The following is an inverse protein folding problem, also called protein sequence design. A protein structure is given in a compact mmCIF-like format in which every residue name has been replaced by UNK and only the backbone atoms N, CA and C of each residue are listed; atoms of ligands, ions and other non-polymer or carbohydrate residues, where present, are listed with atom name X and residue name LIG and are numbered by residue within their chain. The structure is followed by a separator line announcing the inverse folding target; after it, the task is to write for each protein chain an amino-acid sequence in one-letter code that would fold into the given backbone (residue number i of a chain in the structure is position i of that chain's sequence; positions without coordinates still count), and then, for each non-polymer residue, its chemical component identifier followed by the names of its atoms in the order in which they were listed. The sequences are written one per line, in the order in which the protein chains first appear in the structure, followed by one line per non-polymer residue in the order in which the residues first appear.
data_IF_489809643947
#
_entry.id   IF_489809643947
#
_cell.length_a   1.000
_cell.length_b   1.000
_cell.length_c   1.000
_cell.angle_alpha   90.00
_cell.angle_beta   90.00
_cell.angle_gamma   90.00
#
_symmetry.space_group_name_H-M   'P 1'
#
loop_
_entity.id
_entity.type
_entity.pdbx_description
1 polymer ?
#
# COMPACT_ATOMS: atom_id res chain seq x y z
N UNK A 1 -23.21 68.92 -27.56
CA UNK A 1 -23.95 68.60 -28.52
C UNK A 1 -24.18 67.82 -29.70
N UNK A 2 -24.75 66.58 -29.91
CA UNK A 2 -24.98 65.40 -31.02
C UNK A 2 -23.90 65.13 -31.70
N UNK A 3 -24.42 63.65 -31.48
CA UNK A 3 -24.28 62.52 -32.44
C UNK A 3 -24.48 63.01 -33.96
N UNK A 4 -24.76 61.88 -34.58
CA UNK A 4 -24.33 60.24 -34.56
C UNK A 4 -23.58 59.82 -35.83
N UNK A 5 -23.18 58.77 -36.71
CA UNK A 5 -23.37 57.94 -37.85
C UNK A 5 -22.84 56.77 -36.87
N UNK A 6 -24.00 55.75 -37.45
CA UNK A 6 -24.21 54.46 -37.50
C UNK A 6 -23.66 53.31 -38.82
N UNK A 7 -22.51 52.54 -38.38
CA UNK A 7 -22.73 51.06 -38.85
C UNK A 7 -22.52 50.02 -38.48
N UNK A 8 -23.20 48.56 -39.01
CA UNK A 8 -23.56 47.86 -38.56
C UNK A 8 -22.42 46.33 -38.43
N UNK A 9 -22.91 45.45 -37.44
CA UNK A 9 -22.25 44.38 -37.82
C UNK A 9 -22.14 43.08 -38.77
N UNK A 10 -21.13 42.72 -39.09
CA UNK A 10 -21.07 41.28 -39.76
C UNK A 10 -19.70 41.39 -40.29
N UNK A 11 -19.46 40.21 -39.00
CA UNK A 11 -17.95 39.35 -39.59
C UNK A 11 -18.18 37.72 -38.49
N UNK A 12 -18.67 37.08 -39.70
CA UNK A 12 -18.90 35.55 -39.93
C UNK A 12 -17.12 35.40 -40.50
N UNK A 13 -15.91 35.17 -39.86
CA UNK A 13 -15.02 34.25 -40.66
C UNK A 13 -13.95 33.49 -39.80
N UNK A 14 -13.58 32.26 -39.56
CA UNK A 14 -12.66 31.04 -39.04
C UNK A 14 -12.08 31.91 -40.16
N UNK A 15 -10.29 32.13 -39.69
CA UNK A 15 -9.48 31.75 -40.52
C UNK A 15 -8.81 30.15 -40.20
N UNK A 16 -8.60 29.91 -41.45
CA UNK A 16 -8.06 28.52 -41.68
C UNK A 16 -6.27 28.02 -40.94
N UNK A 17 -6.18 26.95 -40.68
CA UNK A 17 -4.54 26.66 -40.41
C UNK A 17 -4.21 26.09 -41.75
N UNK A 18 -2.92 26.15 -41.74
CA UNK A 18 -2.65 25.36 -43.12
C UNK A 18 -1.93 23.55 -42.59
N UNK A 19 -2.60 22.90 -44.08
CA UNK A 19 -2.07 21.35 -43.79
C UNK A 19 -0.31 21.12 -43.79
N UNK A 20 0.08 20.35 -43.02
CA UNK A 20 1.70 19.95 -43.67
C UNK A 20 0.86 18.33 -43.97
N UNK A 21 1.39 18.00 -44.94
CA UNK A 21 1.82 16.71 -45.52
C UNK A 21 2.71 16.21 -45.29
N UNK A 22 2.96 14.61 -44.08
CA UNK A 22 3.87 14.00 -43.78
C UNK A 22 3.19 12.47 -43.91
N UNK A 23 3.75 11.62 -44.33
CA UNK A 23 3.56 10.08 -44.77
C UNK A 23 3.94 9.74 -43.81
N UNK A 24 3.46 8.60 -43.03
CA UNK A 24 3.76 7.75 -42.41
C UNK A 24 4.40 6.59 -42.73
N UNK A 25 5.56 5.68 -41.90
CA UNK A 25 6.31 4.94 -42.76
C UNK A 25 5.49 3.97 -42.57
N UNK A 26 5.76 2.83 -43.62
CA UNK A 26 5.65 1.40 -44.32
C UNK A 26 5.64 0.43 -42.88
N UNK A 27 4.89 0.18 -42.38
CA UNK A 27 4.95 -1.20 -41.46
C UNK A 27 4.82 -2.32 -42.34
N UNK A 28 5.89 -3.09 -42.05
CA UNK A 28 6.27 -4.72 -42.57
C UNK A 28 5.18 -5.34 -42.18
N UNK A 29 4.51 -6.47 -43.60
CA UNK A 29 4.11 -7.63 -43.22
C UNK A 29 4.51 -8.67 -42.14
N UNK A 30 3.95 -8.20 -40.61
CA UNK A 30 3.91 -9.71 -40.09
C UNK A 30 2.36 -10.91 -40.17
N UNK A 31 2.56 -11.72 -40.68
CA UNK A 31 1.54 -12.87 -40.61
C UNK A 31 0.73 -12.94 -39.24
N UNK A 32 -0.23 -13.36 -38.89
CA UNK A 32 -0.73 -13.58 -37.43
C UNK A 32 -0.45 -15.21 -37.29
N UNK A 33 0.46 -14.93 -36.29
CA UNK A 33 0.65 -16.29 -35.62
C UNK A 33 -0.79 -16.53 -34.80
N UNK A 34 -0.86 -18.03 -34.43
CA UNK A 34 -1.77 -18.45 -33.31
C UNK A 34 -1.87 -17.52 -32.11
N UNK A 35 -2.82 -17.16 -31.39
CA UNK A 35 -3.15 -16.09 -29.90
C UNK A 35 -2.37 -16.99 -29.29
N UNK A 36 -1.47 -16.75 -28.45
CA UNK A 36 -0.73 -16.80 -27.10
C UNK A 36 -1.97 -16.75 -26.22
N UNK A 37 -1.47 -17.43 -24.96
CA UNK A 37 -2.61 -17.17 -23.95
C UNK A 37 -2.28 -15.97 -22.94
N UNK A 38 -3.02 -15.46 -22.48
CA UNK A 38 -3.24 -13.61 -22.21
C UNK A 38 -2.69 -14.93 -20.02
N UNK A 39 -2.02 -13.94 -19.66
CA UNK A 39 -1.81 -14.52 -17.73
C UNK A 39 -1.84 -13.18 -17.43
N UNK A 40 -3.17 -13.27 -16.71
CA UNK A 40 -3.32 -12.42 -15.52
C UNK A 40 -2.43 -12.05 -14.30
N UNK A 41 -2.24 -10.93 -13.31
CA UNK A 41 -1.45 -11.01 -12.42
C UNK A 41 -1.32 -11.83 -11.45
N UNK A 42 -1.11 -12.61 -11.13
CA UNK A 42 -1.21 -14.13 -10.84
C UNK A 42 -0.57 -15.04 -11.26
N UNK A 43 0.92 -15.06 -10.97
CA UNK A 43 1.57 -16.34 -10.85
C UNK A 43 1.35 -17.54 -10.30
N UNK A 44 0.78 -18.01 -11.15
CA UNK A 44 0.65 -19.76 -10.52
C UNK A 44 1.95 -20.66 -10.24
N UNK A 45 2.38 -20.58 -9.24
CA UNK A 45 3.11 -22.09 -8.48
C UNK A 45 2.55 -23.44 -9.29
N UNK A 46 3.41 -24.19 -9.72
CA UNK A 46 3.51 -25.57 -10.64
C UNK A 46 2.72 -26.56 -9.80
N UNK A 47 2.35 -26.76 -8.26
CA UNK A 47 2.39 -27.28 -7.37
C UNK A 47 0.88 -27.36 -6.02
N UNK A 48 -0.06 -26.65 -7.42
CA UNK A 48 -1.64 -27.36 -6.44
C UNK A 48 -2.64 -27.39 -7.22
N UNK A 49 -2.79 -28.79 -8.03
CA UNK A 49 -4.17 -28.97 -8.17
C UNK A 49 -5.16 -28.75 -8.36
N UNK A 50 -5.21 -28.13 -9.27
CA UNK A 50 -7.37 -27.39 -9.08
C UNK A 50 -8.31 -28.24 -8.99
N UNK A 51 -9.30 -28.25 -7.71
CA UNK A 51 -10.55 -29.13 -7.19
C UNK A 51 -11.45 -29.18 -7.78
N UNK A 52 -11.60 -28.07 -8.99
CA UNK A 52 -12.76 -27.52 -10.23
C UNK A 52 -12.30 -28.72 -11.35
N UNK A 53 -10.92 -29.08 -11.62
CA UNK A 53 -10.53 -29.93 -12.61
C UNK A 53 -10.74 -31.56 -12.35
N UNK A 54 -10.83 -31.66 -10.79
CA UNK A 54 -11.28 -33.23 -10.71
C UNK A 54 -12.91 -33.36 -11.03
N UNK A 55 -13.56 -31.93 -10.96
CA UNK A 55 -14.58 -32.34 -10.93
C UNK A 55 -15.27 -32.49 -12.54
N UNK A 56 -14.45 -31.41 -13.55
CA UNK A 56 -14.77 -31.79 -14.69
C UNK A 56 -14.02 -33.26 -15.49
N UNK A 57 -13.17 -33.46 -14.90
CA UNK A 57 -13.06 -35.58 -15.15
C UNK A 57 -14.20 -36.07 -14.58
N UNK A 58 -15.11 -36.19 -13.82
CA UNK A 58 -16.74 -37.20 -13.53
C UNK A 58 -17.12 -37.25 -14.98
N UNK A 59 -17.11 -38.36 -15.75
CA UNK A 59 -17.70 -38.56 -16.79
C UNK A 59 -19.44 -38.53 -16.82
N UNK A 60 -20.00 -37.91 -18.08
CA UNK A 60 -21.23 -37.08 -18.20
C UNK A 60 -22.24 -38.47 -18.46
N UNK A 61 -21.33 -39.53 -18.16
CA UNK A 61 -22.54 -40.77 -18.75
C UNK A 61 -23.54 -41.06 -17.02
N UNK A 62 -23.14 -40.44 -15.45
CA UNK A 62 -24.10 -40.49 -14.62
C UNK A 62 -25.53 -39.14 -14.52
N UNK A 63 -25.15 -38.05 -16.02
CA UNK A 63 -26.16 -37.74 -15.62
C UNK A 63 -27.54 -38.13 -17.21
N UNK A 64 -26.93 -38.28 -18.08
CA UNK A 64 -27.83 -39.62 -19.31
C UNK A 64 -28.89 -40.30 -18.43
N UNK A 65 -27.86 -41.06 -17.10
CA UNK A 65 -29.21 -42.11 -16.46
C UNK A 65 -30.09 -41.65 -15.67
N UNK A 66 -29.82 -39.99 -15.17
CA UNK A 66 -31.06 -39.60 -14.32
C UNK A 66 -32.04 -38.91 -15.46
N UNK A 67 -31.51 -38.57 -16.20
CA UNK A 67 -32.76 -37.66 -17.56
C UNK A 67 -33.06 -39.14 -18.51
N UNK A 68 -33.43 -39.93 -18.55
CA UNK A 68 -33.86 -40.94 -19.16
C UNK A 68 -34.74 -41.87 -18.71
N UNK A 69 -35.83 -40.91 -17.63
CA UNK A 69 -36.60 -41.91 -16.83
C UNK A 69 -37.93 -40.98 -17.25
N UNK A 70 -38.96 -41.50 -17.88
CA UNK A 70 -40.08 -41.22 -19.07
C UNK A 70 -41.21 -40.28 -18.21
N UNK A 71 -41.50 -39.64 -18.95
CA UNK A 71 -42.46 -38.00 -18.73
C UNK A 71 -43.54 -38.01 -18.15
N UNK A 72 -43.96 -39.38 -17.62
CA UNK A 72 -45.88 -39.96 -17.18
C UNK A 72 -45.77 -39.88 -15.77
N UNK A 73 -44.73 -38.89 -15.01
CA UNK A 73 -44.71 -39.10 -13.50
C UNK A 73 -45.33 -38.21 -12.96
N UNK A 74 -46.13 -37.19 -13.92
CA UNK A 74 -46.65 -35.45 -13.31
C UNK A 74 -48.16 -35.81 -13.35
N UNK A 75 -48.69 -36.49 -13.96
CA UNK A 75 -50.37 -36.51 -14.34
C UNK A 75 -50.87 -37.41 -13.41
N UNK A 76 -50.52 -38.14 -12.26
CA UNK A 76 -51.04 -39.16 -11.39
C UNK A 76 -51.72 -38.49 -10.06
N UNK A 77 -51.54 -37.17 -10.01
CA UNK A 77 -52.12 -36.66 -8.68
C UNK A 77 -53.80 -36.26 -9.10
N UNK A 78 -54.40 -36.65 -9.81
CA UNK A 78 -56.22 -35.90 -10.43
C UNK A 78 -57.08 -37.20 -10.61
N UNK A 79 -56.52 -38.63 -11.14
CA UNK A 79 -57.62 -39.82 -10.67
C UNK A 79 -57.34 -40.53 -10.37
N UNK A 80 -57.78 -41.14 -9.17
CA UNK A 80 -57.89 -42.03 -8.32
C UNK A 80 -58.20 -43.61 -9.19
N UNK A 81 -57.58 -44.43 -9.24
CA UNK A 81 -57.47 -45.34 -10.67
C UNK A 81 -56.12 -46.85 -10.24
N UNK A 82 -56.21 -48.12 -9.36
CA UNK A 82 -55.53 -48.55 -9.50
C UNK A 82 -55.07 -49.38 -10.59
N UNK A 83 -54.15 -49.20 -11.41
CA UNK A 83 -53.72 -50.80 -12.25
C UNK A 83 -53.87 -52.03 -11.67
N UNK A 84 -54.30 -52.94 -12.26
CA UNK A 84 -54.78 -53.94 -12.20
C UNK A 84 -54.07 -54.93 -12.46
N UNK A 85 -53.10 -55.51 -11.65
CA UNK A 85 -51.52 -56.75 -12.44
C UNK A 85 -52.21 -58.00 -12.74
N UNK A 86 -52.09 -58.27 -13.72
CA UNK A 86 -52.70 -60.08 -13.79
C UNK A 86 -51.47 -60.69 -14.47
N UNK A 87 -51.26 -62.00 -13.13
CA UNK A 87 -49.78 -62.90 -13.14
C UNK A 87 -50.17 -63.96 -14.30
N UNK A 88 -48.67 -63.81 -14.45
CA UNK A 88 -48.42 -65.36 -15.21
C UNK A 88 -48.04 -66.75 -14.64
N UNK A 89 -48.49 -67.45 -14.84
CA UNK A 89 -48.71 -68.91 -14.29
C UNK A 89 -47.59 -69.22 -13.48
N UNK A 90 -47.30 -70.24 -12.29
CA UNK A 90 -46.56 -70.51 -11.42
C UNK A 90 -46.16 -71.89 -12.35
N UNK A 91 -44.57 -72.19 -12.03
CA UNK A 91 -44.00 -73.61 -12.16
C UNK A 91 -43.29 -74.01 -10.67
N UNK A 92 -43.02 -75.67 -10.32
CA UNK A 92 -43.43 -75.76 -8.98
C UNK A 92 -41.77 -76.08 -8.50
N UNK A 93 -41.72 -76.00 -6.85
CA UNK A 93 -40.58 -76.69 -6.27
C UNK A 93 -39.41 -76.15 -6.32
N UNK A 94 -38.59 -76.09 -4.95
CA UNK A 94 -38.42 -77.04 -3.81
C UNK A 94 -37.82 -76.75 -2.29
N UNK A 95 -39.21 -76.95 -1.79
CA UNK A 95 -38.78 -76.29 -0.23
C UNK A 95 -37.36 -76.40 0.50
N UNK A 96 -37.03 -75.22 1.15
CA UNK A 96 -36.43 -75.32 2.18
C UNK A 96 -36.49 -74.29 3.04
N UNK A 97 -37.00 -74.70 4.20
CA UNK A 97 -37.41 -74.22 5.24
C UNK A 97 -36.36 -73.17 5.95
N UNK A 98 -36.77 -71.96 5.92
CA UNK A 98 -36.83 -70.81 6.90
C UNK A 98 -35.74 -71.03 8.00
N UNK A 99 -34.19 -70.11 7.83
CA UNK A 99 -34.08 -69.14 8.82
C UNK A 99 -34.17 -67.92 8.59
N UNK A 100 -35.10 -67.65 9.48
CA UNK A 100 -35.80 -65.84 9.12
C UNK A 100 -34.28 -65.30 9.44
N UNK A 101 -33.59 -64.47 8.30
CA UNK A 101 -33.13 -63.47 8.28
C UNK A 101 -34.06 -62.06 7.73
N UNK A 102 -34.85 -61.52 8.90
CA UNK A 102 -35.89 -60.47 8.59
C UNK A 102 -35.61 -59.62 7.79
N UNK A 103 -36.13 -59.24 6.55
CA UNK A 103 -35.76 -58.19 5.85
C UNK A 103 -35.90 -56.35 6.62
N UNK A 104 -35.04 -56.34 6.45
CA UNK A 104 -34.86 -54.33 7.11
C UNK A 104 -35.55 -53.98 6.18
N UNK A 105 -36.61 -53.93 6.73
CA UNK A 105 -37.49 -53.00 5.90
C UNK A 105 -38.98 -52.31 6.68
N UNK A 106 -38.66 -51.62 8.05
CA UNK A 106 -39.52 -50.29 8.38
C UNK A 106 -38.37 -50.14 9.93
N UNK A 107 -37.37 -48.75 9.50
CA UNK A 107 -37.41 -48.17 10.83
C UNK A 107 -37.99 -46.89 10.72
N UNK A 108 -39.14 -46.40 9.94
CA UNK A 108 -39.37 -45.42 10.32
C UNK A 108 -40.98 -45.72 11.04
N UNK A 109 -41.14 -46.45 11.32
CA UNK A 109 -42.18 -46.91 12.69
C UNK A 109 -42.07 -45.74 14.03
N UNK A 110 -42.47 -45.31 14.82
CA UNK A 110 -42.45 -44.55 15.48
C UNK A 110 -40.93 -44.13 16.08
N UNK A 111 -40.71 -42.75 15.78
CA UNK A 111 -39.94 -41.80 16.83
C UNK A 111 -40.59 -41.95 17.79
N UNK A 112 -40.09 -42.04 18.74
CA UNK A 112 -40.90 -42.00 20.02
C UNK A 112 -41.36 -40.50 20.43
N UNK A 113 -42.00 -39.83 20.96
CA UNK A 113 -42.48 -38.86 21.09
C UNK A 113 -41.11 -38.04 21.46
N UNK A 114 -40.40 -38.31 22.09
CA UNK A 114 -38.86 -37.86 22.61
C UNK A 114 -37.98 -37.56 21.03
N UNK A 115 -38.21 -38.41 20.07
CA UNK A 115 -37.39 -38.29 19.09
C UNK A 115 -37.63 -37.26 18.23
N UNK A 116 -39.16 -36.85 17.99
CA UNK A 116 -39.88 -35.92 17.19
C UNK A 116 -39.65 -34.24 17.80
N UNK A 117 -39.71 -34.63 19.35
CA UNK A 117 -39.32 -33.46 20.08
C UNK A 117 -37.95 -32.78 19.96
N UNK A 118 -37.13 -33.84 19.99
CA UNK A 118 -35.79 -33.54 19.36
C UNK A 118 -35.51 -33.01 18.21
N UNK A 119 -35.98 -33.49 17.23
CA UNK A 119 -36.26 -33.06 15.77
C UNK A 119 -36.60 -31.71 16.12
N UNK A 120 -37.72 -31.67 16.60
CA UNK A 120 -38.31 -30.50 16.80
C UNK A 120 -37.23 -29.04 17.05
N UNK A 121 -37.03 -29.83 18.28
CA UNK A 121 -35.91 -28.95 19.30
C UNK A 121 -34.62 -28.56 18.26
N UNK A 122 -34.01 -29.09 17.46
CA UNK A 122 -32.81 -29.29 16.67
C UNK A 122 -33.38 -28.59 15.19
N UNK A 123 -34.81 -28.61 14.96
CA UNK A 123 -34.66 -27.29 13.83
C UNK A 123 -35.11 -25.92 14.12
N UNK A 124 -35.87 -25.91 15.38
CA UNK A 124 -36.04 -24.42 15.82
C UNK A 124 -34.17 -24.32 16.50
N UNK A 125 -34.05 -24.54 16.96
CA UNK A 125 -32.61 -24.23 17.15
C UNK A 125 -31.74 -24.10 16.02
N UNK A 126 -31.95 -24.41 14.81
CA UNK A 126 -30.98 -24.23 13.84
C UNK A 126 -31.44 -22.98 12.99
N UNK A 127 -32.90 -22.96 13.05
CA UNK A 127 -33.40 -21.49 12.45
C UNK A 127 -32.63 -20.27 13.38
N UNK A 128 -32.95 -20.50 14.76
CA UNK A 128 -32.45 -19.32 15.98
C UNK A 128 -31.05 -19.33 15.30
N UNK A 129 -30.44 -20.19 15.12
CA UNK A 129 -28.95 -19.60 14.74
C UNK A 129 -28.60 -19.44 13.01
N UNK A 130 -29.76 -19.37 12.55
CA UNK A 130 -29.45 -18.92 11.33
C UNK A 130 -29.73 -17.21 11.30
N UNK A 131 -31.33 -17.12 11.81
CA UNK A 131 -31.50 -15.88 12.17
C UNK A 131 -30.25 -14.64 13.00
N UNK A 132 -29.49 -15.91 14.15
CA UNK A 132 -28.71 -14.66 14.66
C UNK A 132 -27.36 -14.77 13.85
N UNK A 133 -26.93 -15.38 13.38
CA UNK A 133 -25.84 -15.19 11.67
C UNK A 133 -26.55 -14.11 10.87
N UNK A 134 -27.57 -14.14 10.48
CA UNK A 134 -28.11 -12.97 9.62
C UNK A 134 -28.28 -11.52 10.07
N UNK A 135 -28.22 -11.92 11.32
CA UNK A 135 -28.62 -10.04 12.55
C UNK A 135 -27.41 -9.85 12.13
N UNK A 136 -26.48 -10.49 12.88
CA UNK A 136 -24.92 -9.93 12.76
C UNK A 136 -24.46 -9.57 11.56
N UNK A 137 -24.76 -9.88 10.11
CA UNK A 137 -24.31 -9.58 9.06
C UNK A 137 -24.67 -8.26 8.87
N UNK A 138 -26.40 -7.91 9.17
CA UNK A 138 -26.91 -6.76 9.28
C UNK A 138 -26.53 -5.53 9.88
N UNK A 139 -26.11 -6.29 11.40
CA UNK A 139 -25.72 -4.63 12.15
C UNK A 139 -24.33 -4.07 11.51
N UNK A 140 -23.67 -5.39 11.41
CA UNK A 140 -21.91 -4.72 11.06
C UNK A 140 -22.49 -3.94 9.53
N UNK A 141 -22.51 -4.68 8.21
CA UNK A 141 -22.95 -3.60 7.00
C UNK A 141 -23.66 -2.41 7.85
N UNK A 142 -24.53 -1.76 8.70
CA UNK A 142 -25.24 -0.99 9.29
C UNK A 142 -23.75 -0.27 10.00
N UNK A 143 -23.53 -0.73 10.64
CA UNK A 143 -22.42 -0.20 10.71
C UNK A 143 -21.36 0.54 10.34
N UNK A 144 -20.71 -0.31 9.45
CA UNK A 144 -20.02 -0.06 8.62
C UNK A 144 -20.53 1.31 7.37
N UNK A 145 -21.49 1.41 7.23
CA UNK A 145 -22.29 2.56 6.47
C UNK A 145 -22.35 3.59 7.53
N UNK A 146 -22.23 3.57 8.92
CA UNK A 146 -22.81 4.54 9.97
C UNK A 146 -21.72 5.68 9.98
N UNK A 147 -20.26 4.35 10.34
CA UNK A 147 -18.80 4.95 10.73
C UNK A 147 -18.16 6.05 9.58
N UNK A 148 -18.89 5.13 8.43
CA UNK A 148 -18.51 5.78 6.47
C UNK A 148 -19.14 7.33 6.45
N UNK A 149 -20.26 7.16 6.84
CA UNK A 149 -20.83 8.62 7.31
C UNK A 149 -20.52 9.63 8.27
N UNK A 150 -20.52 9.15 9.03
CA UNK A 150 -19.99 9.95 10.38
C UNK A 150 -18.74 10.62 10.47
N UNK A 151 -17.52 9.73 10.13
CA UNK A 151 -16.17 9.70 9.92
C UNK A 151 -15.46 10.60 8.71
N UNK A 152 -16.55 10.70 7.38
CA UNK A 152 -15.99 11.15 6.37
C UNK A 152 -15.31 10.27 5.37
N UNK A 153 -15.48 9.14 5.91
CA UNK A 153 -14.10 8.37 5.18
C UNK A 153 -14.41 7.57 3.60
N UNK A 154 -13.40 8.21 2.92
CA UNK A 154 -13.49 7.70 1.04
C UNK A 154 -14.37 6.05 0.97
N UNK A 155 -13.41 5.35 1.35
CA UNK A 155 -14.18 3.60 1.28
C UNK A 155 -15.01 3.73 2.95
N UNK A 156 -15.90 2.24 2.31
CA UNK A 156 -16.62 2.10 4.19
C UNK A 156 -15.59 1.22 4.95
N UNK A 157 -15.48 1.38 5.74
CA UNK A 157 -14.77 0.76 6.97
C UNK A 157 -15.65 -0.49 7.25
N UNK A 158 -14.02 -1.83 7.51
CA UNK A 158 -14.77 -3.20 7.80
C UNK A 158 -14.84 -3.80 8.80
N UNK A 159 -16.18 -3.87 9.19
CA UNK A 159 -16.79 -3.88 10.71
C UNK A 159 -16.89 -5.43 10.93
N UNK A 160 -16.51 -6.04 12.02
CA UNK A 160 -16.53 -7.47 12.77
C UNK A 160 -17.04 -7.63 13.60
N UNK A 161 -18.18 -7.96 14.76
CA UNK A 161 -19.00 -8.44 15.17
C UNK A 161 -18.63 -10.09 15.71
N UNK A 162 -17.76 -10.28 17.33
CA UNK A 162 -17.40 -11.22 17.14
C UNK A 162 -18.83 -11.62 18.26
N UNK A 163 -18.48 -13.25 18.53
CA UNK A 163 -19.60 -13.94 20.01
C UNK A 163 -20.74 -14.66 18.94
N UNK A 164 -21.39 -15.51 19.57
CA UNK A 164 -22.61 -16.26 19.76
C UNK A 164 -23.28 -16.51 20.90
N UNK A 165 -24.62 -16.27 21.16
CA UNK A 165 -25.27 -16.25 20.14
C UNK A 165 -25.48 -14.36 20.23
N UNK A 166 -25.20 -13.69 18.77
CA UNK A 166 -25.43 -12.29 18.35
C UNK A 166 -26.54 -11.26 19.13
N UNK A 167 -27.38 -12.29 18.88
CA UNK A 167 -28.83 -11.38 19.57
C UNK A 167 -29.16 -11.10 20.95
N UNK A 168 -27.91 -12.51 21.75
CA UNK A 168 -28.23 -12.50 22.99
C UNK A 168 -27.56 -11.03 23.79
N UNK A 169 -26.02 -10.79 22.99
CA UNK A 169 -25.27 -9.97 23.41
C UNK A 169 -25.77 -8.27 23.28
N UNK A 170 -26.39 -8.54 21.83
CA UNK A 170 -27.27 -7.10 21.37
C UNK A 170 -28.60 -7.16 22.41
N UNK A 171 -29.08 -7.91 22.82
CA UNK A 171 -30.57 -7.66 23.75
C UNK A 171 -29.66 -7.26 25.23
N UNK A 172 -28.41 -7.62 25.43
CA UNK A 172 -28.07 -7.69 26.72
C UNK A 172 -26.91 -6.23 26.71
N UNK A 173 -27.19 -5.18 25.49
CA UNK A 173 -26.49 -4.29 25.04
C UNK A 173 -24.62 -4.27 25.25
N UNK A 174 -24.50 -5.61 25.43
CA UNK A 174 -22.53 -5.55 25.99
C UNK A 174 -22.28 -6.80 23.93
N UNK A 175 -21.53 -6.31 23.68
CA UNK A 175 -20.76 -6.57 22.64
C UNK A 175 -18.99 -7.45 23.38
N UNK A 176 -18.87 -8.26 23.06
CA UNK A 176 -17.48 -9.40 23.86
C UNK A 176 -16.35 -8.61 22.94
N UNK A 177 -16.61 -8.55 21.65
CA UNK A 177 -15.09 -8.68 20.89
C UNK A 177 -16.04 -7.66 19.81
N UNK A 178 -15.35 -6.48 19.33
CA UNK A 178 -15.75 -6.18 18.02
C UNK A 178 -14.14 -5.57 17.14
N UNK A 179 -14.31 -5.97 15.64
CA UNK A 179 -12.74 -5.47 14.71
C UNK A 179 -13.25 -4.60 14.25
N UNK A 180 -12.55 -3.37 13.82
CA UNK A 180 -12.96 -2.40 12.92
C UNK A 180 -11.86 -2.17 12.27
N UNK A 181 -11.55 -2.40 10.75
CA UNK A 181 -10.47 -2.19 9.96
C UNK A 181 -11.08 -0.92 9.22
N UNK A 182 -9.81 0.43 9.04
CA UNK A 182 -10.29 1.33 8.06
C UNK A 182 -9.25 1.57 6.80
N UNK A 183 -9.60 0.99 6.30
CA UNK A 183 -8.55 1.55 4.93
C UNK A 183 -8.23 3.09 4.64
N UNK A 184 -7.12 3.46 4.40
CA UNK A 184 -7.13 4.36 3.80
C UNK A 184 -7.05 5.89 4.75
N UNK A 185 -6.58 5.82 5.72
CA UNK A 185 -6.71 6.77 7.06
C UNK A 185 -5.46 7.93 6.53
N UNK A 186 -6.01 9.32 6.25
CA UNK A 186 -4.96 10.69 6.25
C UNK A 186 -4.44 10.59 7.57
N UNK A 187 -3.20 10.34 7.74
CA UNK A 187 -1.91 10.55 8.75
C UNK A 187 -1.08 11.57 8.88
N UNK A 188 -1.51 13.06 8.85
CA UNK A 188 -1.07 14.13 8.49
C UNK A 188 -0.34 14.44 7.00
N UNK A 189 0.57 13.99 6.73
CA UNK A 189 1.49 14.51 5.96
C UNK A 189 1.37 12.95 4.68
N UNK A 190 1.08 12.11 5.33
CA UNK A 190 1.16 10.57 4.50
C UNK A 190 -0.54 10.24 4.43
N UNK A 191 -1.39 10.18 3.27
CA UNK A 191 -2.65 9.93 3.17
C UNK A 191 -3.16 8.08 3.30
N UNK A 192 -2.14 7.55 4.07
CA UNK A 192 -2.52 6.66 3.23
C UNK A 192 -1.93 5.30 4.17
N UNK A 193 -2.50 5.30 5.58
CA UNK A 193 -2.29 4.29 6.46
C UNK A 193 -3.26 3.18 6.70
N UNK A 194 -3.51 2.40 6.67
CA UNK A 194 -4.33 1.40 7.42
C UNK A 194 -4.66 0.80 8.97
N UNK A 195 -6.04 1.42 9.29
CA UNK A 195 -5.95 1.26 10.70
C UNK A 195 -6.79 -0.01 11.06
N UNK A 196 -6.33 -1.03 11.91
CA UNK A 196 -7.34 -1.95 12.89
C UNK A 196 -6.81 -1.53 14.56
N UNK A 197 -8.23 -1.67 14.67
CA UNK A 197 -8.72 -1.59 16.22
C UNK A 197 -9.53 -2.81 16.34
N UNK A 198 -9.33 -3.16 17.86
CA UNK A 198 -10.46 -4.27 18.01
C UNK A 198 -10.79 -3.94 19.68
N UNK A 199 -11.96 -3.74 19.71
CA UNK A 199 -12.13 -3.54 20.99
C UNK A 199 -13.26 -4.65 21.94
N UNK A 200 -12.43 -4.42 22.98
CA UNK A 200 -13.08 -5.64 24.00
C UNK A 200 -14.08 -4.58 25.15
N UNK A 201 -15.63 -5.99 25.72
CA UNK A 201 -16.39 -4.95 26.54
C UNK A 201 -16.98 -3.64 26.24
N UNK A 202 -17.60 -4.10 25.00
CA UNK A 202 -17.65 -3.07 24.15
C UNK A 202 -19.58 -2.76 24.80
N UNK A 203 -20.30 -1.47 25.65
CA UNK A 203 -21.70 -1.68 26.01
C UNK A 203 -22.03 -0.52 25.78
N UNK A 204 -23.07 -0.62 24.75
CA UNK A 204 -24.20 0.35 23.94
C UNK A 204 -24.68 1.42 24.96
N UNK A 205 -24.68 2.64 24.90
CA UNK A 205 -25.82 3.27 25.33
C UNK A 205 -26.71 3.79 24.36
N UNK A 206 -28.04 4.01 24.97
CA UNK A 206 -28.83 4.90 24.05
C UNK A 206 -30.95 3.82 24.37
N UNK A 207 -31.72 5.10 23.69
CA UNK A 207 -33.03 4.72 24.17
C UNK A 207 -33.32 3.44 23.01
N UNK A 208 -34.37 2.44 23.54
CA UNK A 208 -35.08 1.47 22.76
C UNK A 208 -34.11 0.36 22.48
N UNK A 209 -34.72 -0.92 21.63
CA UNK A 209 -33.55 -1.63 21.39
C UNK A 209 -33.49 -1.73 20.05
N UNK A 210 -33.03 -0.68 19.36
CA UNK A 210 -32.35 -0.24 18.19
C UNK A 210 -31.37 1.08 18.08
N UNK A 211 -31.72 1.71 19.51
CA UNK A 211 -30.86 3.09 19.80
C UNK A 211 -29.82 2.98 20.19
N UNK A 212 -28.62 3.67 19.23
CA UNK A 212 -27.35 3.53 19.87
C UNK A 212 -26.70 5.15 19.97
N UNK A 213 -26.70 5.81 20.97
CA UNK A 213 -26.25 6.92 20.78
C UNK A 213 -24.59 7.28 21.35
N UNK A 214 -23.93 5.63 21.81
CA UNK A 214 -22.85 5.93 22.04
C UNK A 214 -22.54 4.76 22.44
N UNK A 215 -21.17 4.34 23.13
CA UNK A 215 -20.56 3.21 23.65
C UNK A 215 -19.06 3.33 24.64
N UNK A 216 -19.53 2.67 25.75
CA UNK A 216 -18.29 2.53 26.77
C UNK A 216 -17.86 1.10 26.46
N UNK A 217 -16.13 1.35 25.55
CA UNK A 217 -15.26 0.30 25.52
C UNK A 217 -14.19 0.19 27.10
N UNK A 218 -14.19 -1.38 27.52
CA UNK A 218 -13.53 -1.55 28.41
C UNK A 218 -12.01 -1.79 27.85
N UNK A 219 -12.01 -1.79 26.66
CA UNK A 219 -10.17 -2.55 26.16
C UNK A 219 -10.16 -2.12 25.12
N UNK A 220 -9.27 -1.75 24.34
CA UNK A 220 -8.76 -1.59 23.00
C UNK A 220 -7.74 -1.86 22.73
N UNK A 221 -7.59 -2.77 21.56
CA UNK A 221 -5.83 -3.06 21.06
C UNK A 221 -6.33 -2.48 19.63
N UNK A 222 -5.24 -1.63 19.36
CA UNK A 222 -5.21 -1.19 17.63
C UNK A 222 -3.76 -1.15 17.25
N UNK A 223 -3.78 -1.16 15.98
CA UNK A 223 -2.59 -1.42 14.95
C UNK A 223 -2.59 -0.34 13.94
N UNK A 224 -1.74 0.23 13.58
CA UNK A 224 -1.43 0.78 12.41
C UNK A 224 -0.48 0.41 11.71
N UNK A 225 -0.34 0.66 10.28
CA UNK A 225 0.02 -0.47 9.52
C UNK A 225 0.18 0.69 8.60
N UNK A 226 1.36 1.44 8.02
CA UNK A 226 2.05 2.27 6.88
C UNK A 226 2.84 1.34 6.25
N UNK A 227 2.54 1.31 5.15
CA UNK A 227 3.18 0.09 3.67
C UNK A 227 4.26 1.25 2.82
N UNK A 228 5.28 0.47 2.47
CA UNK A 228 6.32 1.75 1.91
C UNK A 228 5.93 1.86 0.51
N UNK A 229 5.12 1.18 0.11
CA UNK A 229 4.62 1.49 -1.37
C UNK A 229 3.81 2.79 -1.52
N UNK A 230 2.91 2.81 -0.22
CA UNK A 230 1.99 4.32 -0.02
C UNK A 230 2.94 5.19 0.41
N UNK A 231 4.06 4.83 1.30
CA UNK A 231 4.89 5.79 1.81
C UNK A 231 5.55 6.53 0.46
N UNK A 232 6.36 6.00 -0.67
CA UNK A 232 6.63 6.77 -1.74
C UNK A 232 5.86 7.55 -2.55
N UNK A 233 4.66 7.04 -2.69
CA UNK A 233 3.41 7.55 -3.43
C UNK A 233 2.92 9.09 -2.59
N UNK A 234 3.15 9.05 -1.32
CA UNK A 234 2.50 10.47 -0.65
C UNK A 234 3.97 11.18 -0.77
N UNK A 235 5.13 10.43 -0.73
CA UNK A 235 5.85 11.65 0.06
C UNK A 235 6.26 12.28 -1.83
N UNK A 236 6.12 12.22 -2.65
CA UNK A 236 6.30 12.57 -4.16
C UNK A 236 7.63 11.43 -4.51
N UNK A 237 8.13 10.65 -4.13
CA UNK A 237 9.45 9.84 -4.05
C UNK A 237 9.02 8.46 -4.58
N UNK A 238 8.56 8.36 -5.97
CA UNK A 238 7.67 7.04 -6.01
C UNK A 238 8.75 6.56 -6.98
N UNK A 239 9.84 6.81 -7.02
CA UNK A 239 11.31 6.32 -7.35
C UNK A 239 12.46 6.05 -6.69
N UNK A 240 11.82 5.88 -5.40
CA UNK A 240 12.57 5.57 -4.05
C UNK A 240 12.11 4.85 -3.49
N UNK A 241 12.64 2.87 -3.55
CA UNK A 241 12.49 2.53 -2.85
C UNK A 241 12.57 2.16 -0.98
N UNK A 242 11.84 2.33 -0.37
CA UNK A 242 11.73 2.23 0.86
C UNK A 242 11.72 0.47 1.42
N UNK A 243 12.54 0.20 2.09
CA UNK A 243 12.94 -1.81 2.70
C UNK A 243 13.14 -1.35 4.05
N UNK A 244 12.69 -2.17 5.00
CA UNK A 244 12.71 -2.87 6.17
C UNK A 244 13.87 -3.51 6.19
N UNK A 245 14.39 -2.90 7.28
CA UNK A 245 15.82 -3.76 8.10
C UNK A 245 15.51 -3.91 9.67
N UNK A 246 15.57 -5.21 9.73
CA UNK A 246 15.95 -5.87 11.14
C UNK A 246 14.45 -5.52 11.73
N UNK A 247 14.55 -4.48 13.11
CA UNK A 247 12.75 -4.17 13.56
C UNK A 247 12.54 -2.45 13.94
N UNK A 248 13.52 -1.74 13.39
CA UNK A 248 14.07 -0.18 13.83
C UNK A 248 14.27 0.46 12.40
N UNK A 249 14.84 -0.32 11.38
CA UNK A 249 15.46 0.48 10.37
C UNK A 249 14.59 0.47 9.19
N UNK A 250 14.16 1.69 8.58
CA UNK A 250 14.25 1.60 7.23
C UNK A 250 15.27 2.15 6.22
N UNK A 251 15.77 1.90 5.24
CA UNK A 251 16.31 1.91 4.07
C UNK A 251 15.43 2.37 2.87
N UNK A 252 15.88 3.75 2.77
CA UNK A 252 15.35 4.60 0.92
C UNK A 252 16.16 4.51 0.25
N UNK A 253 16.41 3.91 -1.07
CA UNK A 253 16.85 3.70 -2.08
C UNK A 253 16.66 4.13 -3.50
N UNK A 254 17.00 4.97 -4.37
CA UNK A 254 16.35 5.32 -5.50
C UNK A 254 16.90 6.90 -6.41
N UNK A 255 15.96 7.05 -7.15
CA UNK A 255 16.17 8.36 -7.34
C UNK A 255 14.86 9.75 -6.80
N UNK A 256 15.97 11.06 -7.00
CA UNK A 256 14.73 11.87 -6.15
C UNK A 256 15.00 13.10 -7.03
N UNK A 257 13.95 13.50 -7.86
CA UNK A 257 14.30 14.71 -8.69
C UNK A 257 14.48 16.13 -7.87
N UNK A 258 15.77 16.71 -8.26
CA UNK A 258 16.33 17.53 -7.67
C UNK A 258 16.28 18.56 -9.03
N UNK A 259 15.51 19.94 -8.62
CA UNK A 259 15.98 21.11 -10.02
C UNK A 259 15.56 20.50 -11.14
N UNK A 260 14.61 19.45 -11.39
CA UNK A 260 14.42 18.73 -12.66
C UNK A 260 15.91 17.68 -13.19
N UNK A 261 16.51 17.01 -12.08
CA UNK A 261 17.59 16.59 -12.77
C UNK A 261 17.00 15.30 -11.58
N UNK A 262 17.36 14.03 -11.52
CA UNK A 262 17.16 12.62 -11.49
C UNK A 262 18.90 12.31 -10.45
N UNK A 263 18.53 12.17 -9.08
CA UNK A 263 19.93 12.42 -8.29
C UNK A 263 19.74 11.06 -7.59
N UNK A 264 20.71 9.90 -7.60
CA UNK A 264 20.44 8.69 -6.95
C UNK A 264 20.71 9.26 -5.24
N UNK A 265 19.75 8.98 -4.71
CA UNK A 265 19.28 9.06 -3.13
C UNK A 265 19.37 7.43 -2.16
N UNK A 266 20.70 7.61 -1.50
CA UNK A 266 20.69 7.02 -0.27
C UNK A 266 20.30 7.43 1.05
N UNK A 267 19.68 6.84 1.70
CA UNK A 267 19.32 7.20 3.45
C UNK A 267 18.98 5.99 4.38
N UNK A 268 18.84 5.89 5.32
CA UNK A 268 18.98 4.93 6.23
C UNK A 268 17.65 5.92 7.64
N UNK A 269 16.74 5.14 7.81
CA UNK A 269 16.00 6.27 8.49
C UNK A 269 15.91 4.82 10.12
N UNK A 270 15.55 5.36 10.84
CA UNK A 270 15.86 4.79 12.32
C UNK A 270 14.73 5.05 13.21
N UNK A 271 13.52 4.30 13.37
CA UNK A 271 12.26 4.39 13.76
C UNK A 271 12.32 4.21 15.31
N UNK A 272 11.92 4.70 16.66
CA UNK A 272 12.29 4.18 17.51
C UNK A 272 10.80 4.84 18.22
N UNK A 273 10.13 4.22 19.30
CA UNK A 273 8.80 5.02 20.01
C UNK A 273 9.48 5.39 21.18
N UNK A 274 8.77 6.86 21.17
CA UNK A 274 8.86 8.33 22.21
C UNK A 274 8.35 8.04 22.99
N UNK A 275 8.34 8.08 24.28
CA UNK A 275 7.71 7.55 25.05
C UNK A 275 5.95 7.04 25.13
N UNK A 276 4.72 7.55 25.79
CA UNK A 276 3.75 6.67 25.12
C UNK A 276 2.93 6.89 24.58
N UNK A 277 3.20 7.90 23.43
CA UNK A 277 2.52 8.84 22.46
C UNK A 277 3.45 8.93 20.96
N UNK A 278 4.41 9.28 21.01
CA UNK A 278 5.56 9.08 20.00
C UNK A 278 5.69 8.86 19.36
N UNK A 279 6.62 8.60 18.03
CA UNK A 279 7.17 7.71 17.45
C UNK A 279 8.38 8.89 16.76
N UNK A 280 9.12 8.79 17.05
CA UNK A 280 10.55 9.25 16.40
C UNK A 280 11.30 8.70 15.29
N UNK A 281 11.45 9.52 14.51
CA UNK A 281 11.90 8.82 13.23
C UNK A 281 13.51 9.49 12.94
N UNK A 282 14.78 8.94 13.11
CA UNK A 282 16.31 9.89 12.98
C UNK A 282 16.87 9.34 11.68
N UNK A 283 16.54 10.07 10.68
CA UNK A 283 17.52 9.75 9.60
C UNK A 283 18.65 10.25 8.88
N UNK A 284 19.63 8.85 8.99
CA UNK A 284 21.42 8.82 8.70
C UNK A 284 21.64 8.45 7.71
N UNK A 285 22.70 8.94 7.38
CA UNK A 285 23.23 8.40 6.09
C UNK A 285 23.08 8.59 4.68
N UNK A 286 22.43 9.69 5.10
CA UNK A 286 21.75 10.27 3.49
C UNK A 286 22.94 10.79 2.58
N UNK A 287 22.94 10.64 1.63
CA UNK A 287 23.71 10.83 0.63
C UNK A 287 22.88 11.24 -1.19
N UNK A 288 23.22 11.86 -1.60
CA UNK A 288 22.57 12.41 -2.79
C UNK A 288 23.73 12.39 -3.75
N UNK A 289 24.16 11.23 -4.72
CA UNK A 289 24.85 11.04 -5.48
C UNK A 289 24.42 11.70 -7.29
N UNK A 290 25.48 12.81 -7.69
CA UNK A 290 25.03 13.54 -9.24
C UNK A 290 25.74 12.65 -9.92
N UNK A 291 25.24 11.31 -10.59
CA UNK A 291 25.78 10.44 -11.11
C UNK A 291 27.53 10.24 -10.79
N UNK A 292 28.49 9.94 -11.34
CA UNK A 292 30.15 9.83 -10.91
C UNK A 292 30.19 11.11 -11.04
N UNK A 293 30.00 12.54 -10.75
CA UNK A 293 30.71 13.51 -10.47
C UNK A 293 30.90 14.07 -9.16
N UNK A 294 29.82 13.98 -8.32
CA UNK A 294 29.74 14.66 -7.11
C UNK A 294 29.09 13.98 -6.45
N UNK A 295 29.10 13.68 -4.93
CA UNK A 295 28.76 13.12 -3.86
C UNK A 295 28.04 14.31 -2.89
N UNK A 296 26.79 14.65 -2.92
CA UNK A 296 26.18 15.51 -1.87
C UNK A 296 25.87 14.55 -0.30
N UNK A 297 26.41 15.02 0.78
CA UNK A 297 25.91 14.64 2.31
C UNK A 297 25.48 15.75 2.90
N UNK A 298 24.09 16.04 3.76
CA UNK A 298 23.57 16.74 4.47
C UNK A 298 24.58 16.71 5.96
N UNK A 299 25.04 17.97 6.30
CA UNK A 299 25.81 17.72 7.94
C UNK A 299 26.24 19.01 7.65
N UNK A 300 27.34 19.38 8.63
CA UNK A 300 28.39 20.18 9.09
C UNK A 300 29.61 20.07 9.21
N UNK A 301 30.16 18.09 9.89
CA UNK A 301 31.17 17.65 9.34
C UNK A 301 32.19 17.57 8.58
N UNK A 302 33.42 17.42 8.56
CA UNK A 302 34.24 17.22 7.86
C UNK A 302 33.82 16.57 6.37
N UNK A 303 32.95 15.69 6.21
CA UNK A 303 33.01 14.64 5.16
C UNK A 303 31.39 15.20 4.61
N UNK A 304 30.99 15.95 4.95
CA UNK A 304 29.73 16.78 4.85
C UNK A 304 29.79 18.00 3.43
N UNK A 305 28.60 18.39 2.67
CA UNK A 305 28.71 18.74 1.57
C UNK A 305 28.72 18.07 0.87
N UNK A 306 29.12 19.06 -0.69
CA UNK A 306 28.75 18.58 -2.06
C UNK A 306 30.64 18.67 -2.11
N UNK A 307 31.04 16.95 -2.67
CA UNK A 307 32.73 16.93 -2.83
C UNK A 307 32.53 16.50 -4.00
N UNK A 308 33.65 16.31 -5.09
CA UNK A 308 33.83 15.48 -6.22
C UNK A 308 34.04 13.96 -5.90
N UNK A 309 33.97 13.27 -6.75
CA UNK A 309 34.23 11.78 -6.69
C UNK A 309 35.54 11.93 -7.16
N UNK A 310 36.82 10.52 -7.43
CA UNK A 310 37.74 10.66 -8.17
C UNK A 310 37.50 10.54 -9.44
N UNK A 311 36.61 9.70 -9.99
CA UNK A 311 36.29 9.84 -11.39
C UNK A 311 35.37 11.56 -11.90
N UNK A 312 34.71 12.05 -10.94
CA UNK A 312 34.39 13.52 -11.60
C UNK A 312 35.95 14.30 -11.21
N UNK A 313 36.95 14.58 -10.41
CA UNK A 313 38.16 14.71 -11.12
C UNK A 313 38.64 14.61 -12.02
N UNK A 314 38.72 13.32 -12.70
CA UNK A 314 39.45 12.72 -13.91
C UNK A 314 38.79 13.37 -15.03
N UNK A 315 37.49 13.01 -14.93
CA UNK A 315 36.56 13.92 -16.52
C UNK A 315 36.75 15.50 -15.87
N UNK A 316 36.77 16.06 -14.82
CA UNK A 316 36.82 17.67 -14.82
C UNK A 316 38.53 17.78 -14.98
N UNK A 317 39.95 16.76 -14.54
CA UNK A 317 40.68 17.08 -15.15
C UNK A 317 40.92 17.06 -17.22
N UNK A 318 40.20 16.19 -17.49
CA UNK A 318 39.97 15.97 -19.05
C UNK A 318 39.14 17.33 -20.02
N UNK A 319 38.56 18.04 -19.06
CA UNK A 319 38.19 19.20 -19.40
C UNK A 319 39.41 20.34 -18.79
N UNK A 320 39.92 20.79 -19.82
CA UNK A 320 41.41 21.86 -19.61
C UNK A 320 40.38 23.20 -19.00
N UNK A 321 39.34 23.87 -19.75
CA UNK A 321 39.00 25.02 -18.73
C UNK A 321 38.19 25.26 -18.08
N UNK A 322 37.92 24.06 -17.77
CA UNK A 322 37.08 23.48 -16.22
C UNK A 322 37.81 23.12 -15.24
N UNK A 323 39.22 22.94 -15.02
CA UNK A 323 40.27 22.68 -14.39
C UNK A 323 40.98 23.58 -13.98
N UNK A 324 41.19 24.59 -14.96
CA UNK A 324 41.66 26.22 -14.94
C UNK A 324 40.82 27.06 -14.37
N UNK A 325 39.58 26.81 -14.17
CA UNK A 325 38.55 27.75 -13.29
C UNK A 325 38.35 27.28 -11.87
N UNK A 326 38.75 25.90 -11.53
CA UNK A 326 38.69 25.97 -10.19
C UNK A 326 40.11 26.40 -9.83
N UNK A 327 41.51 26.18 -10.84
CA UNK A 327 42.53 26.80 -10.21
C UNK A 327 42.39 28.52 -10.06
N UNK A 328 41.43 28.77 -10.74
CA UNK A 328 41.44 30.56 -10.63
C UNK A 328 40.91 31.02 -9.24
N UNK A 329 40.47 30.15 -8.12
CA UNK A 329 40.15 30.52 -7.13
C UNK A 329 40.82 30.65 -6.35
N UNK A 330 41.45 32.25 -5.49
CA UNK A 330 42.67 32.00 -4.65
C UNK A 330 42.80 31.19 -2.95
N UNK A 331 41.67 31.09 -3.11
CA UNK A 331 40.73 30.32 -1.66
C UNK A 331 41.22 28.49 -1.73
N UNK A 332 40.91 27.94 -2.93
CA UNK A 332 41.07 26.65 -3.54
C UNK A 332 42.90 26.76 -3.62
N UNK A 333 43.27 27.88 -4.43
CA UNK A 333 45.06 27.33 -4.76
C UNK A 333 45.73 27.46 -3.19
N UNK A 334 45.31 28.14 -1.98
CA UNK A 334 45.97 28.37 -0.75
C UNK A 334 45.58 27.06 0.12
N UNK A 335 44.46 26.87 -0.20
CA UNK A 335 44.09 25.41 0.68
C UNK A 335 44.86 23.95 -0.03
N UNK A 336 45.53 23.85 -1.12
CA UNK A 336 46.37 23.06 -1.85
C UNK A 336 47.91 23.44 -1.52
N UNK A 337 48.15 24.11 -0.77
CA UNK A 337 49.54 24.60 -0.17
C UNK A 337 50.79 24.29 -1.69
N UNK A 338 50.11 24.31 -2.64
CA UNK A 338 51.07 24.63 -3.88
C UNK A 338 51.37 25.30 -4.14
N UNK A 339 52.63 25.98 -4.53
CA UNK A 339 53.76 26.91 -4.80
C UNK A 339 52.57 27.90 -5.79
N UNK A 340 52.28 28.70 -5.85
CA UNK A 340 51.70 30.07 -7.04
C UNK A 340 52.58 29.67 -8.27
N UNK A 341 53.77 29.81 -8.28
CA UNK A 341 54.36 29.78 -9.80
C UNK A 341 54.22 28.42 -10.44
N UNK A 342 53.74 27.10 -9.69
CA UNK A 342 53.17 25.80 -10.06
C UNK A 342 52.16 25.89 -10.93
N UNK A 343 51.09 26.24 -10.14
CA UNK A 343 49.14 26.78 -10.30
C UNK A 343 49.69 27.68 -11.75
N UNK A 344 50.48 28.85 -11.58
CA UNK A 344 50.79 29.83 -13.03
C UNK A 344 51.05 29.03 -13.98
N UNK A 345 51.68 27.92 -13.90
CA UNK A 345 52.14 27.12 -15.07
C UNK A 345 51.35 26.66 -15.57
N UNK A 346 50.39 25.91 -14.57
CA UNK A 346 49.28 25.05 -14.90
C UNK A 346 48.17 25.66 -15.72
N UNK A 347 47.67 27.09 -15.03
CA UNK A 347 46.90 27.98 -16.00
C UNK A 347 47.30 28.21 -17.04
N UNK A 348 49.08 28.08 -17.23
CA UNK A 348 49.10 28.34 -18.89
C UNK A 348 48.91 27.03 -19.46
N UNK A 349 49.98 25.91 -19.27
CA UNK A 349 49.79 24.97 -19.97
C UNK A 349 49.29 23.73 -19.59
N UNK A 350 48.25 23.05 -20.69
CA UNK A 350 47.62 22.04 -20.30
C UNK A 350 48.33 21.06 -19.41
N UNK A 351 49.38 20.87 -20.11
CA UNK A 351 50.61 19.46 -19.69
C UNK A 351 50.87 19.67 -18.10
N UNK A 352 50.92 20.72 -18.12
CA UNK A 352 51.52 21.06 -16.50
C UNK A 352 50.19 20.90 -15.46
N UNK A 353 48.83 22.09 -16.05
CA UNK A 353 47.69 21.54 -15.24
C UNK A 353 47.85 19.58 -15.13
N UNK A 354 47.87 19.05 -16.38
CA UNK A 354 47.69 17.66 -15.87
C UNK A 354 48.87 16.71 -15.08
N UNK A 355 49.48 17.31 -14.77
CA UNK A 355 50.79 16.89 -13.97
C UNK A 355 50.30 17.09 -12.65
N UNK A 356 50.26 18.66 -12.29
CA UNK A 356 49.41 19.18 -11.27
C UNK A 356 48.46 18.51 -10.70
N UNK A 357 47.26 17.91 -11.62
CA UNK A 357 46.32 17.04 -10.70
C UNK A 357 46.67 15.78 -11.43
N UNK A 358 47.57 15.12 -11.31
CA UNK A 358 48.41 13.73 -11.29
C UNK A 358 48.99 13.91 -9.87
N UNK A 359 49.27 14.91 -9.29
CA UNK A 359 50.03 14.34 -7.79
C UNK A 359 48.92 14.16 -6.91
N UNK A 360 49.00 13.40 -6.14
CA UNK A 360 48.19 12.41 -5.32
C UNK A 360 47.92 13.85 -4.16
N UNK A 361 48.63 14.21 -3.24
CA UNK A 361 47.66 15.37 -2.39
C UNK A 361 47.05 16.46 -2.81
N UNK A 362 47.80 16.78 -4.57
CA UNK A 362 46.78 17.84 -4.82
C UNK A 362 45.15 17.16 -4.84
N UNK A 363 45.16 15.73 -5.66
CA UNK A 363 44.09 15.01 -5.57
C UNK A 363 43.21 15.00 -4.60
N UNK A 364 44.00 14.73 -3.14
CA UNK A 364 43.05 14.44 -1.83
C UNK A 364 42.66 15.85 -1.26
N UNK A 365 43.24 16.77 -1.83
CA UNK A 365 42.75 18.37 -1.20
C UNK A 365 41.64 18.59 -2.00
N UNK A 366 41.74 18.34 -3.26
CA UNK A 366 40.51 19.16 -4.10
C UNK A 366 39.24 18.09 -3.98
N UNK A 367 39.68 16.20 -3.56
CA UNK A 367 38.48 15.70 -3.39
C UNK A 367 37.88 16.36 -2.11
N UNK A 368 38.73 16.84 -0.97
CA UNK A 368 38.27 17.79 0.14
C UNK A 368 37.63 18.72 0.13
N UNK A 369 37.62 19.43 -0.91
CA UNK A 369 37.14 20.80 -0.97
C UNK A 369 35.09 20.50 -1.53
N UNK A 370 34.73 21.38 -0.18
CA UNK A 370 33.17 21.53 -0.23
C UNK A 370 32.75 22.11 -1.58
N UNK A 371 32.09 22.20 -2.39
CA UNK A 371 31.50 22.83 -3.21
C UNK A 371 30.74 23.87 -3.06
N UNK A 372 29.57 23.74 -1.41
CA UNK A 372 29.11 24.17 -1.44
C UNK A 372 29.72 25.34 -0.63
N UNK A 373 30.14 25.27 -0.13
CA UNK A 373 30.80 26.70 0.37
C UNK A 373 31.87 27.45 -0.64
N UNK A 374 32.48 26.80 -1.84
CA UNK A 374 32.88 27.23 -2.88
C UNK A 374 32.15 28.20 -3.29
N UNK A 375 31.07 27.96 -3.62
CA UNK A 375 29.41 28.09 -4.17
C UNK A 375 29.49 29.14 -3.32
N UNK A 376 28.87 29.75 -2.18
CA UNK A 376 29.09 30.54 -1.28
C UNK A 376 30.07 32.01 -1.55
N UNK A 377 31.39 31.66 -1.85
CA UNK A 377 32.30 32.40 -1.68
C UNK A 377 32.63 32.70 -3.04
N UNK A 378 32.10 32.07 -4.43
CA UNK A 378 32.42 32.10 -5.68
C UNK A 378 31.25 31.71 -6.52
N UNK A 379 30.15 32.19 -6.39
CA UNK A 379 29.42 31.84 -7.37
C UNK A 379 29.64 31.66 -8.84
N UNK A 380 30.17 32.59 -9.61
CA UNK A 380 31.06 32.65 -11.12
C UNK A 380 31.69 31.41 -11.15
N UNK A 381 32.47 30.53 -10.50
CA UNK A 381 33.14 29.29 -10.59
C UNK A 381 32.33 28.25 -10.96
N UNK A 382 31.26 28.01 -10.38
CA UNK A 382 30.14 27.03 -10.46
C UNK A 382 29.48 26.95 -11.92
N UNK A 383 28.82 28.11 -12.34
CA UNK A 383 28.20 28.27 -13.64
C UNK A 383 29.64 27.83 -14.53
N UNK A 384 30.38 27.86 -14.66
CA UNK A 384 32.03 27.56 -15.50
C UNK A 384 32.14 26.15 -14.80
N UNK A 385 32.17 25.56 -14.19
CA UNK A 385 32.42 23.91 -13.58
C UNK A 385 31.45 23.35 -14.47
N UNK A 386 29.91 23.65 -14.64
CA UNK A 386 28.89 23.52 -15.21
C UNK A 386 27.79 22.87 -14.09
N UNK A 387 27.06 23.54 -13.18
CA UNK A 387 27.03 23.37 -12.04
C UNK A 387 26.05 23.97 -11.86
N UNK A 388 24.34 23.79 -12.18
CA UNK A 388 23.32 24.76 -12.25
C UNK A 388 23.33 25.53 -10.17
N UNK A 389 23.54 26.61 -10.10
CA UNK A 389 22.90 27.27 -9.13
C UNK A 389 21.70 26.77 -8.51
N UNK A 390 20.28 26.64 -9.10
CA UNK A 390 19.16 26.31 -8.38
C UNK A 390 19.49 24.59 -7.94
N UNK A 391 20.15 23.88 -8.21
CA UNK A 391 20.57 22.74 -8.15
C UNK A 391 21.43 22.55 -6.43
N UNK A 392 21.94 23.79 -6.49
CA UNK A 392 23.28 24.00 -5.17
C UNK A 392 22.06 24.14 -4.26
N UNK A 393 21.19 25.45 -4.49
CA UNK A 393 19.88 26.05 -3.49
C UNK A 393 19.15 24.82 -3.16
N UNK A 394 19.20 24.33 -3.60
CA UNK A 394 17.97 23.09 -3.85
C UNK A 394 18.75 21.77 -2.75
N UNK A 395 19.75 21.84 -3.00
CA UNK A 395 20.79 20.59 -1.82
C UNK A 395 21.00 21.34 -0.58
N UNK A 396 20.99 22.62 -0.99
CA UNK A 396 21.74 23.91 0.73
C UNK A 396 20.39 23.40 1.62
N UNK A 397 19.05 23.73 0.48
CA UNK A 397 17.71 23.59 1.79
C UNK A 397 17.62 22.03 2.05
N UNK A 398 18.30 21.00 1.89
CA UNK A 398 18.03 19.65 2.69
C UNK A 398 18.78 19.55 4.19
N UNK A 399 20.08 20.32 3.91
CA UNK A 399 20.78 21.01 4.91
C UNK A 399 20.47 21.65 5.63
N UNK A 400 19.78 22.36 5.29
CA UNK A 400 19.18 24.15 6.72
C UNK A 400 18.92 23.36 8.09
N UNK A 401 19.65 23.63 9.29
CA UNK A 401 19.60 23.30 10.52
C UNK A 401 17.63 22.91 10.94
N UNK A 402 17.19 23.80 10.22
CA UNK A 402 15.52 23.39 10.67
C UNK A 402 14.85 22.25 9.98
N UNK A 403 15.58 21.39 9.07
CA UNK A 403 15.36 20.09 8.23
C UNK A 403 15.92 19.16 9.19
N UNK A 404 17.41 19.38 9.82
CA UNK A 404 17.95 18.14 10.48
C UNK A 404 17.47 18.50 11.71
N UNK A 405 16.61 19.47 12.67
CA UNK A 405 16.28 19.03 13.65
C UNK A 405 14.93 18.58 13.41
N UNK A 406 14.01 18.76 11.77
CA UNK A 406 12.89 18.36 11.88
C UNK A 406 12.72 17.21 11.00
N UNK A 407 14.14 16.37 10.69
CA UNK A 407 13.97 15.04 10.28
C UNK A 407 13.86 14.01 11.23
N UNK A 408 14.05 14.26 12.39
CA UNK A 408 13.21 13.77 13.44
C UNK A 408 11.81 14.66 13.28
N UNK A 409 11.23 13.58 12.19
CA UNK A 409 10.05 13.46 12.38
C UNK A 409 9.42 12.71 13.31
N UNK A 410 9.05 13.97 14.74
CA UNK A 410 7.93 12.86 15.58
C UNK A 410 6.47 13.18 14.89
N UNK A 411 6.03 11.58 14.85
CA UNK A 411 4.81 11.67 14.71
C UNK A 411 4.44 11.77 16.60
N UNK A 412 2.71 12.19 16.91
CA UNK A 412 2.12 12.18 18.39
C UNK A 412 0.65 11.74 17.87
N UNK A 413 0.36 10.60 18.38
CA UNK A 413 -0.95 10.31 18.33
C UNK A 413 -1.87 11.60 18.82
N UNK A 414 -2.62 11.43 17.65
CA UNK A 414 -3.70 12.83 17.98
C UNK A 414 -4.48 12.06 19.55
N UNK A 415 -5.05 13.02 19.57
CA UNK A 415 -5.97 13.21 21.00
C UNK A 415 -7.59 12.39 20.30
N UNK A 416 -7.38 11.43 20.94
CA UNK A 416 -9.06 10.83 20.69
C UNK A 416 -10.48 11.36 20.96
N UNK A 417 -11.33 11.41 19.90
CA UNK A 417 -12.57 12.18 20.61
C UNK A 417 -13.20 11.13 21.85
N UNK A 418 -13.01 11.81 23.13
CA UNK A 418 -13.94 11.04 23.83
C UNK A 418 -12.75 11.01 25.34
N UNK A 419 -13.19 10.22 26.74
CA UNK A 419 -12.35 10.04 27.78
C UNK A 419 -12.07 8.85 27.35
N UNK A 420 -10.79 8.24 28.06
CA UNK A 420 -9.86 7.41 27.95
C UNK A 420 -8.24 7.36 27.64
N UNK A 421 -7.79 6.62 27.76
CA UNK A 421 -5.71 6.86 28.09
C UNK A 421 -5.86 5.62 26.70
N UNK A 422 -5.52 6.07 25.70
CA UNK A 422 -4.78 5.60 24.78
C UNK A 422 -3.13 5.88 24.26
N UNK A 423 -2.15 4.34 24.83
CA UNK A 423 -0.95 4.70 24.93
C UNK A 423 -0.17 3.45 23.51
N UNK A 424 0.87 4.11 22.91
CA UNK A 424 2.02 2.92 22.39
C UNK A 424 2.44 2.03 22.75
N UNK A 425 2.29 0.81 22.59
CA UNK A 425 3.05 -0.60 22.93
C UNK A 425 4.23 -0.44 22.27
N UNK A 426 4.28 -1.12 21.24
CA UNK A 426 4.69 -1.01 20.52
C UNK A 426 5.17 -1.03 18.95
N UNK A 427 6.15 -0.34 18.62
CA UNK A 427 6.49 0.59 17.26
C UNK A 427 7.51 -0.67 16.20
N UNK A 428 7.14 -1.54 15.19
CA UNK A 428 8.57 -1.91 14.55
C UNK A 428 8.73 -1.57 12.94
N UNK A 429 9.36 -1.60 12.42
CA UNK A 429 9.40 -1.89 11.03
C UNK A 429 9.75 -3.45 10.60
N UNK A 430 8.86 -3.82 9.52
CA UNK A 430 8.42 -4.83 8.58
C UNK A 430 9.36 -4.91 6.99
N UNK A 431 9.49 -5.56 6.49
CA UNK A 431 10.16 -6.07 4.75
C UNK A 431 9.29 -4.88 4.32
N UNK A 432 8.08 -4.50 4.54
CA UNK A 432 7.54 -4.19 3.77
C UNK A 432 6.55 -2.70 4.08
N UNK A 433 6.14 -2.35 5.72
CA UNK A 433 6.16 -0.80 6.06
C UNK A 433 6.55 -0.91 7.45
N UNK A 434 5.90 0.02 8.59
CA UNK A 434 5.79 -0.04 9.29
C UNK A 434 4.76 -0.05 10.06
N UNK A 435 4.56 -0.60 11.72
CA UNK A 435 3.59 -1.58 12.34
C UNK A 435 3.53 -0.53 13.58
N UNK A 436 2.41 -0.08 13.91
CA UNK A 436 2.39 0.81 15.39
C UNK A 436 1.62 -0.30 16.21
N UNK A 437 1.92 -0.13 17.13
CA UNK A 437 0.84 -1.05 18.06
C UNK A 437 0.30 -0.07 19.33
N UNK A 438 -0.81 -0.16 19.59
CA UNK A 438 -1.62 0.34 20.32
C UNK A 438 -2.48 -0.20 21.27
N UNK A 439 -2.63 0.28 22.46
CA UNK A 439 -3.64 -0.15 23.67
C UNK A 439 -4.27 0.91 24.19
N UNK A 440 -5.37 1.36 24.45
CA UNK A 440 -6.47 1.40 25.59
C UNK A 440 -7.13 1.06 26.54
N UNK A 441 -7.58 1.70 27.11
CA UNK A 441 -8.70 1.57 28.46
C UNK A 441 -9.78 2.56 28.82
N UNK A 442 -10.98 2.35 28.77
CA UNK A 442 -12.17 3.15 29.13
C UNK A 442 -12.39 3.82 28.23
N UNK A 443 -12.76 3.88 27.11
CA UNK A 443 -12.97 4.69 26.16
C UNK A 443 -14.31 4.92 25.69
N UNK A 444 -14.47 6.50 25.84
CA UNK A 444 -16.36 6.55 25.81
C UNK A 444 -16.17 6.89 24.19
N UNK A 445 -17.18 6.66 23.48
CA UNK A 445 -17.71 7.29 22.18
C UNK A 445 -18.63 7.40 21.95
N UNK A 446 -19.38 8.70 21.39
CA UNK A 446 -20.90 9.19 21.38
C UNK A 446 -21.06 10.56 22.53
N UNK A 447 -22.43 10.38 22.36
CA UNK A 447 -22.62 11.22 23.24
C UNK A 447 -23.49 10.78 24.56
#
# INVERSE_FOLDING_TARGET
MRSPHRMTQDTDRSPQVPAYDEEPPTAGRQTPGPPGPRYGPYGANPEWDNPYEQLARLDDRAADTFLQREPDAFDAFETGGTPEYQAPPTAPGSRRRARGRGPARRAFGTLGRGARVAAGVLVVAALLTLVDRWAVLYAENKAEESLKRSMNLAAAPEVDIDGFPFLTQAAARRLDTVHLTVPDVAAGRVSLAEVSATGHDVRMSGEGLTGVDGADIGGIDGEVRLSFDDLGRELGASQVTFTGKGTDRVLARGTLPVAGRELALRADALIRRDGDRGVATEVTGMRVDIGDLATFRPGTGPVDGLHLTPSGLEKLADRSARAKALFSVPSIVHALGVPDSRIRAALADDRELADLLGTPAVVEDLLAVNLVDLAAAHPDVLRRLGVDPGLLDALTDLTRPQLADRLTLGFTLPELPGEGDVRLRDVRVEPDGIVVRLTGAGMRVGK
#
